data_IF_138101081987
#
_entry.id   IF_138101081987
#
_cell.length_a   1.000
_cell.length_b   1.000
_cell.length_c   1.000
_cell.angle_alpha   90.00
_cell.angle_beta   90.00
_cell.angle_gamma   90.00
#
_symmetry.space_group_name_H-M   'P 1'
#
loop_
_entity.id
_entity.type
_entity.pdbx_description
1 polymer ?
#
# COMPACT_ATOMS: atom_id res chain seq x y z
N UNK A 1 8.37 -4.68 12.84
CA UNK A 1 7.31 -4.70 12.76
C UNK A 1 6.39 -4.62 13.44
N UNK A 2 4.90 -4.21 12.83
CA UNK A 2 3.81 -4.39 13.66
C UNK A 2 2.63 -5.54 13.13
N UNK A 3 2.44 -6.18 13.99
CA UNK A 3 1.87 -7.51 14.31
C UNK A 3 0.42 -7.50 14.05
N UNK A 4 -0.04 -5.90 14.19
CA UNK A 4 -1.42 -6.18 13.45
C UNK A 4 -2.00 -5.92 12.11
N UNK A 5 -0.87 -5.26 11.58
CA UNK A 5 -0.95 -5.00 10.09
C UNK A 5 -0.24 -6.55 9.47
N UNK A 6 0.50 -6.79 9.67
CA UNK A 6 1.03 -8.60 9.23
C UNK A 6 -0.35 -8.96 9.03
N UNK A 7 -0.92 -9.21 10.23
CA UNK A 7 -2.29 -10.76 10.66
C UNK A 7 -3.35 -9.90 9.60
N UNK A 8 -3.19 -8.63 9.35
CA UNK A 8 -4.20 -7.52 8.44
C UNK A 8 -3.90 -8.38 6.71
N UNK A 9 -2.95 -7.97 6.92
CA UNK A 9 -2.20 -8.69 4.98
C UNK A 9 -2.23 -10.18 4.93
N UNK A 10 -1.82 -10.75 5.85
CA UNK A 10 -2.15 -12.19 5.92
C UNK A 10 -3.78 -12.44 5.76
N UNK A 11 -4.48 -12.20 6.94
CA UNK A 11 -5.79 -12.25 6.78
C UNK A 11 -6.72 -12.34 4.96
N UNK A 12 -6.34 -11.18 3.87
CA UNK A 12 -6.25 -11.09 3.29
C UNK A 12 -6.14 -11.84 2.30
N UNK A 13 -5.16 -12.49 2.17
CA UNK A 13 -4.04 -13.41 1.19
C UNK A 13 -4.78 -14.68 1.60
N UNK A 14 -5.46 -15.39 2.67
CA UNK A 14 -6.00 -16.04 3.33
C UNK A 14 -7.09 -16.47 2.53
N UNK A 15 -7.94 -15.67 2.67
CA UNK A 15 -9.75 -15.69 2.37
C UNK A 15 -9.91 -15.35 0.34
N UNK A 16 -8.71 -15.01 -0.40
CA UNK A 16 -8.91 -15.29 -1.30
C UNK A 16 -9.66 -14.00 -2.23
N UNK A 17 -9.26 -13.11 -1.57
CA UNK A 17 -10.43 -11.98 -2.46
C UNK A 17 -9.88 -11.97 -3.67
N UNK A 18 -9.98 -11.41 -4.25
CA UNK A 18 -9.53 -10.89 -6.02
C UNK A 18 -8.49 -9.34 -5.78
N UNK A 19 -9.02 -9.47 -4.43
CA UNK A 19 -7.60 -8.16 -4.03
C UNK A 19 -6.95 -8.66 -2.82
N UNK A 20 -5.84 -9.04 -3.13
CA UNK A 20 -4.80 -8.98 -1.91
C UNK A 20 -4.22 -7.98 -1.33
N UNK A 21 -3.86 -7.63 -0.04
CA UNK A 21 -3.39 -6.57 0.51
C UNK A 21 -1.62 -6.68 -0.07
N UNK A 22 -1.11 -5.79 -0.08
CA UNK A 22 0.55 -6.18 -0.39
C UNK A 22 1.61 -5.06 0.55
N UNK A 23 2.49 -5.70 1.72
CA UNK A 23 3.21 -4.45 1.93
C UNK A 23 4.19 -3.77 1.08
N UNK A 24 4.47 -2.71 0.80
CA UNK A 24 5.42 -1.90 -0.48
C UNK A 24 6.35 -1.25 0.37
N UNK A 25 7.36 -1.20 0.26
CA UNK A 25 8.33 -0.35 0.71
C UNK A 25 8.35 0.97 -0.04
N UNK A 26 8.18 2.22 1.20
CA UNK A 26 8.13 3.38 0.63
C UNK A 26 9.46 4.01 -0.42
N UNK A 27 10.18 3.32 0.01
CA UNK A 27 11.47 3.39 -0.99
C UNK A 27 10.96 2.84 -2.96
N UNK A 28 10.14 2.04 -2.60
CA UNK A 28 9.46 1.63 -4.12
C UNK A 28 9.17 2.69 -4.57
N UNK A 29 8.40 3.97 -4.24
CA UNK A 29 8.22 5.59 -4.79
C UNK A 29 9.05 6.37 -5.39
N UNK A 30 9.08 6.69 -6.43
CA UNK A 30 9.88 8.05 -6.47
C UNK A 30 9.38 9.09 -7.04
N UNK A 31 9.64 10.04 -6.84
CA UNK A 31 9.10 11.65 -7.71
C UNK A 31 7.89 11.99 -6.82
N UNK A 32 7.73 11.39 -5.87
CA UNK A 32 6.39 12.27 -4.68
C UNK A 32 6.38 13.43 -4.58
N UNK A 33 4.90 13.87 -5.30
CA UNK A 33 4.63 15.30 -4.88
C UNK A 33 3.22 15.17 -4.39
N UNK A 34 3.32 16.48 -3.70
CA UNK A 34 1.92 16.86 -2.42
C UNK A 34 0.90 17.24 -3.83
N UNK A 35 -0.38 16.72 -3.79
CA UNK A 35 -1.33 17.26 -4.50
C UNK A 35 -2.69 18.23 -3.61
N UNK A 36 -2.95 17.70 -2.28
CA UNK A 36 -3.85 18.44 -1.72
C UNK A 36 -3.32 17.75 -0.07
N UNK A 37 -3.74 18.74 0.99
CA UNK A 37 -3.51 18.37 2.27
C UNK A 37 -4.82 19.09 2.99
N UNK A 38 -5.47 17.83 3.63
CA UNK A 38 -6.38 17.77 4.32
C UNK A 38 -6.46 17.70 6.00
N UNK A 39 -7.28 17.76 6.70
CA UNK A 39 -7.60 17.67 8.15
C UNK A 39 -6.72 16.19 8.47
N UNK A 40 -6.74 15.36 7.95
CA UNK A 40 -6.35 14.15 8.41
C UNK A 40 -5.31 13.22 7.14
N UNK A 41 -5.83 13.50 5.98
CA UNK A 41 -4.50 13.10 5.26
C UNK A 41 -3.69 14.06 4.38
N UNK A 42 -2.56 14.02 3.65
CA UNK A 42 -2.11 14.16 2.66
C UNK A 42 -2.44 13.29 1.06
N UNK A 43 -2.79 13.90 0.39
CA UNK A 43 -3.02 13.20 -0.86
C UNK A 43 -1.74 13.47 -1.70
N UNK A 44 -0.63 12.67 -2.47
CA UNK A 44 -0.09 12.62 -3.05
C UNK A 44 0.24 12.14 -4.44
N UNK A 45 0.79 12.48 -5.26
CA UNK A 45 1.09 11.37 -6.78
C UNK A 45 2.53 10.90 -6.24
N UNK A 46 2.97 9.60 -7.20
CA UNK A 46 4.34 9.10 -7.31
C UNK A 46 4.46 8.13 -8.29
N UNK A 47 5.55 7.32 -8.79
CA UNK A 47 5.88 7.04 -9.57
C UNK A 47 6.15 5.43 -8.73
N UNK A 48 5.35 4.73 -8.84
CA UNK A 48 5.75 3.57 -8.09
C UNK A 48 6.54 2.09 -9.32
N UNK A 49 8.25 2.78 -8.73
CA UNK A 49 9.06 1.78 -9.66
C UNK A 49 8.68 -0.06 -9.71
N UNK A 50 8.20 -0.69 -9.08
CA UNK A 50 7.90 -1.79 -9.70
C UNK A 50 6.55 -2.29 -9.85
N UNK A 51 5.74 -1.42 -9.60
CA UNK A 51 4.27 -1.47 -10.51
C UNK A 51 3.49 -3.21 -9.35
N UNK A 52 2.04 -2.75 -10.14
CA UNK A 52 1.14 -3.72 -9.20
C UNK A 52 1.63 -5.46 -9.85
N UNK A 53 1.55 -6.79 -9.11
CA UNK A 53 1.32 -8.01 -9.57
C UNK A 53 0.39 -8.31 -11.13
N UNK A 54 0.87 -8.33 -11.93
CA UNK A 54 0.31 -9.12 -13.54
C UNK A 54 0.41 -10.41 -13.21
N UNK A 55 1.11 -11.30 -12.86
CA UNK A 55 1.41 -12.71 -12.73
C UNK A 55 2.17 -13.21 -11.73
N UNK A 56 1.82 -14.55 -11.57
CA UNK A 56 2.92 -15.77 -10.97
C UNK A 56 3.65 -16.75 -11.89
N UNK A 57 4.31 -16.82 -12.02
CA UNK A 57 5.41 -18.02 -12.83
C UNK A 57 6.16 -18.54 -12.09
N UNK A 58 5.78 -19.98 -11.32
CA UNK A 58 6.42 -20.73 -10.53
C UNK A 58 6.46 -19.66 -9.06
N UNK A 59 7.27 -19.37 -8.50
CA UNK A 59 7.89 -18.53 -7.68
C UNK A 59 8.31 -16.96 -8.35
N UNK A 60 8.50 -17.04 -9.39
CA UNK A 60 8.77 -15.59 -9.51
C UNK A 60 7.28 -14.79 -9.63
N UNK A 61 7.43 -13.59 -9.20
CA UNK A 61 6.52 -12.67 -9.54
C UNK A 61 6.51 -11.33 -10.55
N UNK A 62 5.78 -11.39 -11.76
CA UNK A 62 5.91 -10.59 -12.57
C UNK A 62 5.07 -9.38 -12.31
N UNK A 63 5.40 -8.58 -12.46
CA UNK A 63 4.99 -7.03 -11.86
C UNK A 63 4.74 -6.03 -13.12
N UNK A 64 3.72 -5.25 -13.61
CA UNK A 64 3.81 -4.18 -14.69
C UNK A 64 4.63 -3.50 -14.97
N UNK A 65 5.78 -3.01 -13.75
CA UNK A 65 6.61 -2.00 -14.37
C UNK A 65 6.01 -1.25 -13.49
N UNK A 66 6.76 0.83 -13.88
CA UNK A 66 6.70 1.55 -12.96
C UNK A 66 5.04 2.04 -13.77
N UNK A 67 4.46 2.81 -12.45
CA UNK A 67 3.42 2.92 -13.04
C UNK A 67 2.88 4.18 -12.23
N UNK A 68 2.59 5.26 -12.27
CA UNK A 68 1.69 6.61 -11.92
C UNK A 68 0.88 6.04 -10.45
N UNK A 69 1.02 6.66 -9.63
CA UNK A 69 -0.36 6.54 -8.83
C UNK A 69 -0.69 7.18 -7.65
N UNK A 70 -1.62 7.17 -6.53
CA UNK A 70 -1.74 8.24 -5.58
C UNK A 70 -1.62 7.35 -4.71
N UNK A 71 -1.18 8.07 -3.87
CA UNK A 71 -0.86 7.69 -1.93
C UNK A 71 -1.29 8.80 -1.59
N UNK A 72 -2.42 8.12 -0.73
CA UNK A 72 -3.19 8.53 0.29
C UNK A 72 -2.35 8.15 1.68
N UNK A 73 -1.59 9.07 2.20
CA UNK A 73 -0.74 8.84 3.53
C UNK A 73 -1.76 10.06 4.82
N UNK A 74 -2.17 9.12 5.38
CA UNK A 74 -2.66 9.46 6.71
C UNK A 74 -2.06 10.39 7.95
N UNK A 75 -2.38 11.07 8.25
CA UNK A 75 -1.67 11.91 9.70
C UNK A 75 -1.45 10.54 10.54
N UNK A 76 -0.22 11.20 11.23
CA UNK A 76 -0.06 10.35 12.79
C UNK A 76 -0.47 9.12 12.68
N UNK A 77 0.06 8.23 11.31
CA UNK A 77 0.21 6.96 10.74
C UNK A 77 1.38 6.35 11.97
N UNK A 78 2.28 6.96 12.31
CA UNK A 78 3.21 6.40 13.30
C UNK A 78 2.59 5.17 14.78
N UNK A 79 1.40 5.98 14.62
CA UNK A 79 0.65 5.47 15.85
C UNK A 79 -0.29 4.56 15.34
N UNK A 80 0.33 3.64 14.65
CA UNK A 80 -1.34 2.92 13.88
C UNK A 80 -2.35 2.31 15.26
N UNK A 81 -3.52 2.27 14.90
CA UNK A 81 -4.25 2.38 16.32
C UNK A 81 -5.15 1.76 15.19
N UNK A 82 -6.56 1.31 16.20
CA UNK A 82 -7.82 0.55 15.75
C UNK A 82 -8.43 1.44 14.69
N UNK A 83 -8.18 2.76 14.58
CA UNK A 83 -9.23 3.72 14.04
C UNK A 83 -8.44 3.69 12.45
N UNK A 84 -7.05 3.36 12.59
CA UNK A 84 -6.06 3.27 11.33
C UNK A 84 -6.85 1.94 10.69
N UNK A 85 -7.02 0.85 11.30
CA UNK A 85 -7.59 -0.25 10.68
C UNK A 85 -8.87 -0.41 10.54
N UNK A 86 -9.47 0.47 10.83
CA UNK A 86 -10.96 0.56 10.31
C UNK A 86 -11.13 1.09 9.10
N UNK A 87 -10.14 1.89 8.84
CA UNK A 87 -10.23 2.49 7.42
C UNK A 87 -9.68 1.83 6.45
N UNK A 88 -9.12 0.72 6.56
CA UNK A 88 -8.52 0.02 5.53
C UNK A 88 -9.52 -1.59 5.19
N UNK A 89 -10.33 -1.31 5.96
CA UNK A 89 -11.22 -2.34 6.36
C UNK A 89 -12.52 -2.34 5.19
#
# INVERSE_FOLDING_TARGET
GNSDIDNLIKATQRNNIQFRLEWISFEDFVDVQIVAEGGFSIISTAKWTKGRVKSYSGEKLNRTGPITIVLKVLKNSQNINSAFIKEVK
#
